data_IF_116570595844
#
_entry.id   IF_116570595844
#
_cell.length_a   1.000
_cell.length_b   1.000
_cell.length_c   1.000
_cell.angle_alpha   90.00
_cell.angle_beta   90.00
_cell.angle_gamma   90.00
#
_symmetry.space_group_name_H-M   'P 1'
#
loop_
_entity.id
_entity.type
_entity.pdbx_description
1 polymer ?
#
# COMPACT_ATOMS: atom_id res chain seq x y z
N UNK A 1 13.17 -1.87 -19.01
CA UNK A 1 11.37 -2.11 -18.22
C UNK A 1 11.70 -1.29 -17.02
N UNK A 2 10.72 -0.69 -16.94
CA UNK A 2 10.60 0.38 -15.67
C UNK A 2 9.90 -0.86 -14.89
N UNK A 3 10.45 -1.64 -13.91
CA UNK A 3 10.09 -2.16 -12.87
C UNK A 3 8.77 -1.10 -11.69
N UNK A 4 7.88 -1.62 -11.76
CA UNK A 4 6.82 -0.91 -11.49
C UNK A 4 7.05 -1.05 -9.65
N UNK A 5 6.59 0.16 -8.91
CA UNK A 5 7.39 0.44 -7.67
C UNK A 5 6.25 -0.54 -7.02
N UNK A 6 5.93 -1.61 -5.86
CA UNK A 6 4.84 -2.46 -4.97
C UNK A 6 5.66 -1.96 -3.67
N UNK A 7 4.41 -1.38 -3.25
CA UNK A 7 4.20 -0.69 -1.82
C UNK A 7 3.36 -1.40 -1.01
N UNK A 8 3.42 -2.20 0.30
CA UNK A 8 2.38 -2.09 1.19
C UNK A 8 2.35 -1.39 2.35
N UNK A 9 1.56 -0.65 2.84
CA UNK A 9 1.08 0.47 3.47
C UNK A 9 0.51 -0.51 5.10
N UNK A 10 1.65 -1.00 5.98
CA UNK A 10 0.88 -1.19 6.82
C UNK A 10 0.78 -0.78 8.58
N UNK A 11 -0.06 -1.23 9.45
CA UNK A 11 0.06 -0.55 10.37
C UNK A 11 -1.24 -0.87 11.76
N UNK A 12 -1.61 -0.43 12.58
CA UNK A 12 -2.53 -1.05 13.29
C UNK A 12 -3.54 -0.94 12.74
N UNK A 13 -4.98 -1.29 13.08
CA UNK A 13 -6.33 -1.33 12.89
C UNK A 13 -6.65 -0.11 12.78
N UNK A 14 -7.38 0.82 12.10
CA UNK A 14 -8.03 2.13 12.86
C UNK A 14 -7.20 3.56 12.74
N UNK A 15 -5.99 2.75 11.61
CA UNK A 15 -4.81 3.89 11.56
C UNK A 15 -5.18 5.24 10.42
N UNK A 16 -5.97 4.60 9.60
CA UNK A 16 -6.38 5.74 8.61
C UNK A 16 -5.47 4.72 7.45
N UNK A 17 -4.94 4.06 6.92
CA UNK A 17 -4.27 3.59 5.98
C UNK A 17 -5.21 3.77 4.39
N UNK A 18 -6.53 3.00 4.59
CA UNK A 18 -7.80 3.46 3.51
C UNK A 18 -7.15 4.44 3.22
N UNK A 19 -7.55 5.77 3.86
CA UNK A 19 -7.69 6.76 3.70
C UNK A 19 -6.96 7.86 3.55
N UNK A 20 -5.43 7.36 3.79
CA UNK A 20 -4.49 7.55 3.09
C UNK A 20 -4.48 7.41 1.36
N UNK A 21 -4.48 6.11 1.38
CA UNK A 21 -4.57 5.43 -0.06
C UNK A 21 -5.53 6.12 -0.77
N UNK A 22 -6.62 6.13 0.00
CA UNK A 22 -7.51 7.36 -1.15
C UNK A 22 -7.23 8.28 -1.05
N UNK A 23 -6.84 9.52 -0.67
CA UNK A 23 -6.55 10.77 -0.33
C UNK A 23 -4.92 10.67 -1.81
N UNK A 24 -3.92 9.90 -1.43
CA UNK A 24 -2.92 9.94 -2.72
C UNK A 24 -3.99 9.55 -4.13
N UNK A 25 -4.73 8.94 -4.06
CA UNK A 25 -5.21 8.44 -5.54
C UNK A 25 -6.26 9.39 -5.96
N UNK A 26 -6.83 10.48 -5.28
CA UNK A 26 -7.22 11.70 -5.62
C UNK A 26 -6.61 12.99 -5.88
N UNK A 27 -5.37 12.92 -6.13
CA UNK A 27 -4.30 13.72 -6.79
C UNK A 27 -4.63 13.87 -7.99
N UNK A 28 -5.58 15.41 -8.69
CA UNK A 28 -6.31 14.99 -10.15
C UNK A 28 -4.71 14.78 -11.42
N UNK A 29 -3.45 14.82 -10.93
CA UNK A 29 -2.93 14.10 -11.76
C UNK A 29 -2.33 12.84 -12.16
N UNK A 30 -2.92 11.91 -10.91
CA UNK A 30 -2.46 10.19 -10.85
C UNK A 30 -3.55 9.60 -10.81
N UNK A 31 -4.18 9.21 -11.73
CA UNK A 31 -4.31 7.51 -11.67
C UNK A 31 -5.97 7.09 -11.54
N UNK A 32 -6.35 6.00 -11.98
CA UNK A 32 -7.19 5.44 -11.55
C UNK A 32 -7.35 4.03 -10.22
N UNK A 33 -9.01 4.55 -9.82
CA UNK A 33 -8.53 3.76 -8.71
C UNK A 33 -9.95 2.19 -9.07
N UNK A 34 -9.34 0.85 -9.25
CA UNK A 34 -9.87 -0.02 -8.81
C UNK A 34 -9.98 -0.70 -7.64
N UNK A 35 -11.52 -0.25 -7.24
CA UNK A 35 -11.88 -0.13 -5.66
C UNK A 35 -13.02 -1.89 -5.84
N UNK A 36 -12.54 -2.28 -4.71
CA UNK A 36 -13.24 -3.00 -3.88
C UNK A 36 -13.79 -3.17 -2.65
N UNK A 37 -15.26 -2.64 -2.34
CA UNK A 37 -15.33 -2.00 -0.83
C UNK A 37 -15.75 -3.07 -0.34
N UNK A 38 -14.83 -3.25 1.07
CA UNK A 38 -15.53 -4.03 1.81
C UNK A 38 -14.64 -4.72 2.84
N UNK A 39 -14.43 -3.61 4.09
CA UNK A 39 -13.35 -4.21 5.50
C UNK A 39 -12.06 -5.45 5.10
N UNK A 40 -11.18 -4.86 4.97
CA UNK A 40 -10.04 -5.32 4.59
C UNK A 40 -9.55 -6.70 5.44
N UNK A 41 -10.35 -8.21 4.92
CA UNK A 41 -9.51 -9.53 4.72
C UNK A 41 -9.27 -9.59 3.34
N UNK A 42 -9.15 -8.65 2.92
CA UNK A 42 -8.60 -9.21 1.45
C UNK A 42 -7.44 -7.48 1.19
N UNK A 43 -6.84 -7.93 0.45
CA UNK A 43 -5.58 -6.97 0.38
C UNK A 43 -6.07 -6.16 -1.05
N UNK A 44 -6.53 -5.10 -0.93
CA UNK A 44 -6.68 -3.74 -1.62
C UNK A 44 -5.79 -3.37 -2.93
N UNK A 45 -5.95 -3.00 -4.00
CA UNK A 45 -4.63 -2.81 -4.58
C UNK A 45 -5.07 -1.35 -5.38
N UNK A 46 -4.21 -0.06 -5.44
CA UNK A 46 -4.23 0.82 -6.13
C UNK A 46 -2.62 1.00 -6.70
N UNK A 47 -2.94 1.24 -8.00
CA UNK A 47 -2.22 2.13 -8.68
C UNK A 47 -2.14 3.43 -9.36
N UNK A 48 -1.06 3.85 -8.87
CA UNK A 48 -0.71 5.53 -9.33
C UNK A 48 0.33 5.44 -10.52
N UNK A 49 -0.65 6.11 -11.47
CA UNK A 49 -0.26 7.01 -12.85
C UNK A 49 0.68 7.90 -12.54
N UNK A 50 1.91 8.02 -13.00
CA UNK A 50 2.54 9.04 -13.36
C UNK A 50 2.52 9.19 -15.14
N UNK A 51 2.40 10.60 -15.06
CA UNK A 51 2.39 11.06 -16.65
C UNK A 51 2.10 10.18 -17.64
N UNK A 52 0.82 9.06 -17.03
CA UNK A 52 0.03 7.97 -17.97
C UNK A 52 0.81 6.73 -17.89
N UNK A 53 1.67 6.74 -17.12
CA UNK A 53 2.62 5.50 -16.82
C UNK A 53 2.48 4.88 -15.64
N UNK A 54 2.26 3.65 -15.20
CA UNK A 54 1.92 2.75 -14.19
C UNK A 54 3.78 3.36 -13.25
N UNK A 55 3.40 3.98 -12.51
CA UNK A 55 4.59 4.40 -11.23
C UNK A 55 4.81 3.76 -10.16
N UNK A 56 3.41 2.93 -9.63
CA UNK A 56 3.59 2.34 -7.80
C UNK A 56 2.23 1.87 -8.21
N UNK A 57 2.56 0.07 -7.53
CA UNK A 57 1.02 0.26 -6.85
C UNK A 57 1.01 -0.57 -5.70
N UNK A 58 0.28 0.36 -4.76
CA UNK A 58 0.14 0.13 -3.20
C UNK A 58 -0.86 -1.10 -3.00
N UNK A 59 -0.71 -1.34 -1.77
CA UNK A 59 -1.50 -2.91 -1.03
C UNK A 59 -2.26 -2.24 0.44
N UNK A 60 -3.60 -1.87 0.09
CA UNK A 60 -3.50 -1.57 1.98
C UNK A 60 -3.86 -3.26 2.27
N UNK A 61 -3.39 -2.96 3.26
CA UNK A 61 -3.49 -4.55 4.08
C UNK A 61 -4.46 -4.06 5.70
N UNK A 62 -4.82 -5.56 5.84
CA UNK A 62 -6.01 -5.41 7.04
C UNK A 62 -4.91 -5.00 8.45
N UNK A 63 -5.40 -4.77 9.37
CA UNK A 63 -4.52 -3.83 10.42
C UNK A 63 -3.96 -5.20 11.32
N UNK A 64 -2.75 -4.54 11.31
CA UNK A 64 -2.02 -5.53 12.21
C UNK A 64 -1.92 -5.04 13.69
N UNK A 65 -1.69 -5.85 14.64
CA UNK A 65 -1.67 -5.27 16.04
C UNK A 65 -0.49 -4.84 16.78
N UNK A 66 0.73 -5.72 15.98
CA UNK A 66 2.05 -5.09 16.36
C UNK A 66 2.91 -5.06 14.38
N UNK A 67 2.87 -3.67 14.05
CA UNK A 67 3.34 -3.38 12.90
C UNK A 67 4.66 -2.99 12.87
N UNK A 68 5.23 -2.76 14.26
CA UNK A 68 6.41 -2.86 14.60
C UNK A 68 7.38 -3.79 14.66
N UNK A 69 6.72 -5.33 15.49
CA UNK A 69 7.21 -6.50 15.69
C UNK A 69 7.68 -7.26 13.82
N UNK A 70 6.40 -6.76 13.49
CA UNK A 70 6.66 -7.20 11.79
C UNK A 70 7.89 -6.16 11.04
N UNK A 71 8.14 -4.95 11.14
CA UNK A 71 9.43 -4.14 10.51
C UNK A 71 10.25 -4.74 11.26
N UNK A 72 10.40 -5.39 12.38
CA UNK A 72 11.67 -5.73 12.74
C UNK A 72 11.70 -7.14 12.43
N UNK A 73 10.89 -8.00 12.23
CA UNK A 73 11.25 -9.15 11.61
C UNK A 73 11.36 -9.13 10.24
N UNK A 74 10.86 -8.38 9.13
CA UNK A 74 11.55 -8.02 7.47
C UNK A 74 12.45 -7.51 7.34
N UNK A 75 13.33 -6.70 9.02
CA UNK A 75 14.59 -6.00 8.72
C UNK A 75 15.54 -7.17 9.04
N UNK A 76 15.56 -8.28 9.70
CA UNK A 76 16.12 -9.20 10.58
C UNK A 76 16.25 -10.37 8.77
N UNK A 77 15.46 -10.42 8.24
CA UNK A 77 14.96 -11.50 6.65
C UNK A 77 15.99 -10.84 5.81
N UNK A 78 15.88 -9.66 5.97
CA UNK A 78 16.35 -8.27 4.58
C UNK A 78 18.45 -8.74 4.82
N UNK A 79 18.65 -8.15 6.47
CA UNK A 79 19.87 -8.46 6.76
C UNK A 79 20.06 -10.10 6.59
N UNK A 80 21.55 -10.09 5.50
CA UNK A 80 21.75 -11.71 5.70
C UNK A 80 23.03 -11.58 6.68
N UNK A 81 22.97 -12.14 7.61
CA UNK A 81 24.11 -12.42 8.70
C UNK A 81 25.20 -13.56 8.05
#
# INVERSE_FOLDING_TARGET
MNDILRVAVVGHTNTGKTSLLRTLARDVGFGEVSDSAGTTRHVEGLRLMADGVAAAEFFDTPGMEDAIALLEFIDELVDPG
#
